data_IF_830122662717
#
_entry.id   IF_830122662717
#
_cell.length_a   1.000
_cell.length_b   1.000
_cell.length_c   1.000
_cell.angle_alpha   90.00
_cell.angle_beta   90.00
_cell.angle_gamma   90.00
#
_symmetry.space_group_name_H-M   'P 1'
#
loop_
_entity.id
_entity.type
_entity.pdbx_description
1 polymer ?
#
# COMPACT_ATOMS: atom_id res chain seq x y z
N UNK A 1 92.82 5.42 -18.51
CA UNK A 1 92.11 6.20 -18.26
C UNK A 1 90.72 5.76 -17.86
N UNK A 2 90.05 4.50 -17.08
CA UNK A 2 88.86 3.83 -17.65
C UNK A 2 87.87 3.90 -16.82
N UNK A 3 86.99 4.28 -17.11
CA UNK A 3 85.45 5.00 -16.77
C UNK A 3 84.60 4.33 -16.77
N UNK A 4 84.64 3.55 -15.58
CA UNK A 4 83.76 2.78 -14.67
C UNK A 4 82.08 3.29 -15.09
N UNK A 5 81.39 3.08 -15.38
CA UNK A 5 80.03 3.28 -15.05
C UNK A 5 79.75 2.74 -13.91
N UNK A 6 78.82 3.41 -12.90
CA UNK A 6 78.39 2.45 -11.70
C UNK A 6 76.55 2.57 -12.00
N UNK A 7 76.11 1.23 -12.32
CA UNK A 7 74.63 1.40 -12.92
C UNK A 7 73.67 1.24 -11.24
N UNK A 8 74.18 1.77 -10.03
CA UNK A 8 73.03 1.20 -8.99
C UNK A 8 72.61 2.81 -8.38
N UNK A 9 71.90 3.64 -9.13
CA UNK A 9 71.65 4.34 -8.84
C UNK A 9 70.13 4.80 -9.22
N UNK A 10 69.42 3.65 -9.50
CA UNK A 10 67.84 3.84 -9.84
C UNK A 10 66.99 4.36 -8.90
N UNK A 11 67.24 5.95 -8.52
CA UNK A 11 66.32 6.87 -7.26
C UNK A 11 64.47 5.94 -7.24
N UNK A 12 64.34 5.22 -6.10
CA UNK A 12 63.23 5.06 -5.85
C UNK A 12 62.50 6.33 -5.35
N UNK A 13 62.02 6.84 -6.68
CA UNK A 13 60.90 8.07 -6.48
C UNK A 13 59.91 7.51 -5.48
N UNK A 14 59.94 7.91 -4.42
CA UNK A 14 58.51 7.54 -3.36
C UNK A 14 57.04 8.01 -3.85
N UNK A 15 56.53 6.82 -3.90
CA UNK A 15 54.83 6.68 -4.57
C UNK A 15 54.17 7.76 -3.98
N UNK A 16 53.70 8.50 -4.13
CA UNK A 16 53.09 9.16 -3.76
C UNK A 16 51.80 8.41 -2.96
N UNK A 17 51.69 8.40 -1.37
CA UNK A 17 50.70 7.68 -0.30
C UNK A 17 49.44 8.18 -1.29
N UNK A 18 49.01 7.46 -1.93
CA UNK A 18 46.92 7.62 -1.61
C UNK A 18 46.42 7.47 -0.61
N UNK A 19 46.41 8.93 -0.03
CA UNK A 19 45.41 9.45 0.99
C UNK A 19 44.09 9.05 0.88
N UNK A 20 43.01 7.69 0.85
CA UNK A 20 42.62 7.30 0.42
C UNK A 20 41.82 8.61 1.04
N UNK A 21 40.17 8.53 0.18
CA UNK A 21 39.47 9.61 0.84
C UNK A 21 39.45 9.69 2.39
N UNK A 22 39.71 10.78 2.98
CA UNK A 22 39.30 10.75 4.45
C UNK A 22 37.41 10.88 4.24
N UNK A 23 37.41 9.60 5.85
CA UNK A 23 35.98 9.46 5.89
C UNK A 23 35.76 11.02 6.78
N UNK A 24 34.70 11.17 5.90
CA UNK A 24 33.71 12.84 6.06
C UNK A 24 33.44 11.99 6.99
N UNK A 25 32.87 12.70 8.70
CA UNK A 25 32.26 12.69 9.54
C UNK A 25 30.67 12.47 9.10
N UNK A 26 29.90 11.57 8.82
CA UNK A 26 28.40 11.96 9.11
C UNK A 26 27.75 11.94 10.50
N UNK A 27 27.38 13.54 10.50
CA UNK A 27 26.26 13.39 11.82
C UNK A 27 24.87 13.16 11.78
N UNK A 28 24.94 12.12 12.05
CA UNK A 28 23.75 11.19 12.00
C UNK A 28 23.35 11.88 13.77
N UNK A 29 21.56 12.85 13.14
CA UNK A 29 20.92 13.67 14.19
C UNK A 29 19.88 12.67 15.34
N UNK A 30 20.64 11.71 15.30
CA UNK A 30 19.82 10.90 16.27
C UNK A 30 20.98 10.42 16.84
N UNK A 31 20.85 10.71 18.32
CA UNK A 31 21.86 10.80 19.15
C UNK A 31 22.19 9.16 19.96
N UNK A 32 22.84 8.46 19.20
CA UNK A 32 22.87 6.77 19.37
C UNK A 32 24.34 6.62 18.31
N UNK A 33 25.27 6.57 19.45
CA UNK A 33 26.58 6.15 18.33
C UNK A 33 26.64 4.37 19.00
N UNK A 34 26.41 4.03 17.53
CA UNK A 34 26.66 2.41 17.54
C UNK A 34 27.67 2.71 16.41
N UNK A 35 28.94 2.14 17.56
CA UNK A 35 30.86 2.26 16.60
C UNK A 35 29.92 0.81 15.81
N UNK A 36 29.82 0.65 14.67
CA UNK A 36 29.60 -0.25 13.14
C UNK A 36 31.68 -1.22 13.54
N UNK A 37 31.76 -1.70 13.94
CA UNK A 37 33.37 -2.99 14.43
C UNK A 37 33.17 -3.61 13.17
N UNK A 38 33.86 -2.67 12.20
CA UNK A 38 34.13 -3.41 11.10
C UNK A 38 35.47 -4.34 11.16
N UNK A 39 35.34 -5.38 10.99
CA UNK A 39 36.03 -6.69 11.58
C UNK A 39 37.28 -6.85 10.57
N UNK A 40 37.87 -6.15 10.41
CA UNK A 40 39.60 -6.70 9.62
C UNK A 40 39.50 -8.06 9.12
N UNK A 41 38.98 -8.23 8.00
CA UNK A 41 39.12 -10.22 7.43
C UNK A 41 40.72 -10.10 7.36
N UNK A 42 41.46 -10.82 7.98
CA UNK A 42 42.89 -11.14 8.05
C UNK A 42 43.10 -11.84 6.86
N UNK A 43 44.10 -11.63 5.71
CA UNK A 43 44.54 -12.40 4.56
C UNK A 43 45.59 -13.23 5.18
N UNK A 44 45.38 -14.47 5.59
CA UNK A 44 46.53 -15.74 4.65
C UNK A 44 45.98 -16.72 4.22
N UNK A 45 46.72 -17.63 3.00
CA UNK A 45 47.62 -17.26 2.40
C UNK A 45 47.67 -17.99 0.99
N UNK A 46 48.90 -18.11 0.66
CA UNK A 46 49.32 -18.43 -0.63
C UNK A 46 49.37 -20.38 -0.42
N UNK A 47 49.31 -21.08 -1.36
CA UNK A 47 49.27 -22.09 -1.24
C UNK A 47 49.03 -23.19 -3.16
N UNK A 48 49.66 -23.17 -4.08
CA UNK A 48 50.10 -24.33 -5.11
C UNK A 48 48.75 -24.74 -5.74
N UNK A 49 49.67 -24.79 -6.97
CA UNK A 49 48.63 -25.69 -8.17
C UNK A 49 48.36 -27.24 -7.84
N UNK A 50 47.01 -27.26 -8.51
CA UNK A 50 46.85 -29.08 -9.37
C UNK A 50 45.76 -29.12 -9.78
N UNK A 51 45.45 -29.54 -11.49
CA UNK A 51 44.64 -30.10 -11.70
C UNK A 51 43.75 -31.33 -11.53
N UNK A 52 42.68 -30.73 -11.97
CA UNK A 52 41.22 -32.15 -12.32
C UNK A 52 41.37 -33.47 -12.14
N UNK A 53 40.73 -34.33 -11.17
CA UNK A 53 40.29 -35.27 -11.27
C UNK A 53 38.62 -35.47 -11.31
N UNK A 54 38.20 -36.38 -12.09
CA UNK A 54 36.63 -36.86 -11.90
C UNK A 54 36.30 -37.99 -10.62
N UNK A 55 35.46 -37.65 -9.96
CA UNK A 55 34.62 -38.90 -9.22
C UNK A 55 33.37 -38.31 -8.76
N UNK A 56 32.40 -38.73 -8.85
CA UNK A 56 31.53 -39.36 -7.95
C UNK A 56 31.39 -40.86 -7.87
N UNK A 57 30.84 -41.95 -6.89
CA UNK A 57 29.75 -42.09 -6.38
C UNK A 57 29.42 -42.28 -5.17
N UNK A 58 28.60 -42.95 -4.77
CA UNK A 58 27.65 -43.54 -3.66
C UNK A 58 27.66 -43.33 -2.11
N UNK A 59 26.43 -43.17 -1.66
CA UNK A 59 25.32 -43.93 -0.86
C UNK A 59 26.33 -44.45 0.21
N UNK A 60 25.78 -43.72 1.88
CA UNK A 60 26.04 -44.29 3.19
C UNK A 60 24.78 -43.93 3.72
N UNK A 61 23.76 -45.42 3.60
CA UNK A 61 22.46 -45.16 4.66
C UNK A 61 23.27 -45.33 5.73
N UNK A 62 22.62 -44.27 6.86
CA UNK A 62 23.11 -44.60 8.46
C UNK A 62 22.20 -43.75 9.25
N UNK A 63 20.81 -44.36 10.06
CA UNK A 63 20.22 -44.12 10.96
C UNK A 63 19.85 -45.44 11.50
N UNK A 64 19.68 -45.33 13.04
CA UNK A 64 20.14 -44.42 14.29
C UNK A 64 20.42 -45.89 15.71
N UNK A 65 20.53 -45.52 16.65
CA UNK A 65 19.46 -45.47 17.40
C UNK A 65 19.81 -44.94 18.90
N UNK A 66 18.66 -44.08 19.19
CA UNK A 66 18.60 -44.11 20.49
C UNK A 66 18.75 -43.37 21.93
N UNK A 67 18.65 -42.24 22.19
CA UNK A 67 18.45 -41.94 22.92
C UNK A 67 17.32 -41.86 24.21
N UNK A 68 16.97 -42.59 25.27
CA UNK A 68 15.86 -42.36 25.99
C UNK A 68 15.71 -41.63 26.63
N UNK A 69 14.32 -41.13 27.31
CA UNK A 69 13.98 -40.53 28.72
C UNK A 69 14.76 -40.13 30.20
N UNK A 70 14.51 -38.81 30.09
CA UNK A 70 13.76 -38.43 31.57
C UNK A 70 13.21 -37.12 31.82
N UNK A 71 11.80 -37.74 32.63
CA UNK A 71 11.24 -36.56 33.08
C UNK A 71 11.55 -36.25 34.36
N UNK A 72 11.19 -35.18 34.73
CA UNK A 72 10.91 -34.53 35.55
C UNK A 72 11.11 -32.92 35.87
N UNK A 73 9.61 -32.04 35.94
CA UNK A 73 9.25 -31.53 37.37
C UNK A 73 9.63 -30.65 37.64
N UNK A 74 9.38 -29.26 37.31
CA UNK A 74 9.11 -27.91 38.33
C UNK A 74 7.88 -27.34 37.17
N UNK A 75 6.43 -27.40 37.83
CA UNK A 75 5.55 -26.04 37.58
C UNK A 75 5.23 -25.35 38.84
N UNK A 76 6.32 -24.31 38.43
CA UNK A 76 5.90 -23.28 38.98
C UNK A 76 4.73 -21.74 38.79
N UNK A 77 3.44 -21.75 39.03
CA UNK A 77 2.71 -21.01 38.41
C UNK A 77 3.00 -19.98 39.56
N UNK A 78 3.11 -18.41 38.93
CA UNK A 78 3.00 -17.40 39.73
C UNK A 78 1.57 -17.38 39.61
N UNK A 79 1.01 -16.13 41.28
CA UNK A 79 -0.19 -16.49 41.88
C UNK A 79 -0.80 -15.23 40.83
N UNK A 80 -2.13 -15.59 41.16
CA UNK A 80 -3.30 -14.57 41.02
C UNK A 80 -3.25 -13.45 42.31
N UNK A 81 -2.67 -12.29 41.84
CA UNK A 81 -3.13 -11.20 42.60
C UNK A 81 -4.12 -10.16 42.49
N UNK A 82 -5.57 -10.36 42.25
CA UNK A 82 -6.16 -9.07 42.10
C UNK A 82 -5.88 -7.48 42.75
N UNK A 83 -6.33 -7.28 41.62
CA UNK A 83 -5.91 -5.72 41.44
C UNK A 83 -6.61 -5.16 40.68
N UNK A 84 -8.06 -4.66 40.89
CA UNK A 84 -8.63 -3.74 39.86
C UNK A 84 -7.90 -2.51 40.74
N UNK A 85 -7.90 -1.03 39.37
CA UNK A 85 -8.60 -0.19 40.26
C UNK A 85 -8.89 0.45 38.69
N UNK A 86 -10.90 0.46 38.82
CA UNK A 86 -11.05 1.63 38.94
C UNK A 86 -10.23 2.96 38.31
N UNK A 87 -10.16 3.23 36.96
CA UNK A 87 -11.15 4.66 36.67
C UNK A 87 -11.34 4.90 35.25
N UNK A 88 -11.81 4.94 34.63
CA UNK A 88 -12.56 5.74 33.39
C UNK A 88 -12.18 7.26 33.50
N UNK A 89 -10.85 7.92 33.18
CA UNK A 89 -10.61 9.16 32.91
C UNK A 89 -11.36 9.00 31.32
N UNK A 90 -12.50 9.10 30.79
CA UNK A 90 -12.74 10.00 29.85
C UNK A 90 -12.15 11.56 29.80
N UNK A 91 -11.31 11.92 28.08
CA UNK A 91 -10.89 13.22 28.23
C UNK A 91 -12.41 14.20 28.25
N UNK A 92 -12.47 15.09 28.80
CA UNK A 92 -13.76 16.21 28.62
C UNK A 92 -12.42 17.27 28.25
N UNK A 93 -12.69 17.09 26.68
CA UNK A 93 -12.31 18.30 26.18
C UNK A 93 -12.29 17.98 24.42
N UNK A 94 -13.58 17.50 23.82
CA UNK A 94 -14.48 17.51 22.55
C UNK A 94 -14.90 19.23 22.70
N UNK A 95 -13.97 20.24 22.81
CA UNK A 95 -14.10 21.47 22.50
C UNK A 95 -14.37 21.52 21.01
N UNK A 96 -15.84 21.60 20.43
CA UNK A 96 -16.45 22.07 19.05
C UNK A 96 -15.18 23.56 18.77
N UNK A 97 -14.44 23.11 17.60
CA UNK A 97 -14.23 24.43 16.54
C UNK A 97 -15.56 25.07 16.64
N UNK A 98 -15.24 26.59 16.98
CA UNK A 98 -16.45 27.70 16.99
C UNK A 98 -16.55 27.69 15.45
N UNK A 99 -18.01 28.47 15.58
CA UNK A 99 -18.16 28.88 13.86
C UNK A 99 -17.19 29.73 12.91
N UNK A 100 -18.00 29.57 11.72
CA UNK A 100 -17.47 30.68 10.37
C UNK A 100 -17.30 31.99 10.70
N UNK A 101 -15.75 32.35 10.47
CA UNK A 101 -15.48 33.73 10.64
C UNK A 101 -14.85 33.50 9.51
N UNK A 102 -16.06 34.47 8.34
CA UNK A 102 -15.52 34.71 7.05
C UNK A 102 -14.61 35.95 7.01
N UNK A 103 -13.16 36.25 6.55
CA UNK A 103 -12.56 37.57 6.25
C UNK A 103 -13.39 38.18 5.32
N UNK A 104 -13.13 39.80 6.33
CA UNK A 104 -13.94 40.84 5.66
C UNK A 104 -13.56 41.47 4.39
N UNK A 105 -14.07 42.12 3.44
CA UNK A 105 -13.49 42.41 2.17
C UNK A 105 -12.54 43.68 2.49
N UNK A 106 -11.80 43.49 2.00
CA UNK A 106 -10.42 44.48 1.60
C UNK A 106 -10.55 45.10 0.08
N UNK A 107 -11.98 45.71 0.01
CA UNK A 107 -11.71 46.44 -0.89
C UNK A 107 -10.58 47.67 -1.66
N UNK A 108 -10.51 47.86 -3.12
CA UNK A 108 -10.42 48.95 -3.88
C UNK A 108 -9.72 48.37 -5.61
N UNK A 109 -11.13 49.14 -5.96
CA UNK A 109 -11.57 50.30 -6.71
C UNK A 109 -10.42 50.28 -8.32
N UNK A 110 -11.07 49.86 -9.47
CA UNK A 110 -11.14 51.06 -10.25
C UNK A 110 -11.21 50.73 -11.84
N UNK A 111 -12.65 50.26 -11.93
CA UNK A 111 -13.02 51.90 -13.21
C UNK A 111 -12.94 51.24 -14.54
N UNK A 112 -14.25 51.42 -15.02
CA UNK A 112 -14.52 51.33 -16.60
C UNK A 112 -15.61 50.65 -16.93
N UNK A 113 -16.93 51.08 -16.90
CA UNK A 113 -17.69 51.49 -18.12
C UNK A 113 -18.56 50.25 -18.94
N UNK A 114 -19.66 50.10 -18.91
CA UNK A 114 -20.84 50.83 -19.13
C UNK A 114 -22.18 50.58 -19.88
N UNK A 115 -23.28 50.60 -19.20
CA UNK A 115 -24.40 49.57 -19.39
C UNK A 115 -25.18 49.44 -20.86
N UNK A 116 -26.01 48.21 -21.09
CA UNK A 116 -26.92 48.22 -21.99
C UNK A 116 -28.20 47.92 -21.18
N UNK A 117 -28.93 48.43 -21.04
CA UNK A 117 -30.01 48.67 -20.24
C UNK A 117 -31.19 47.44 -21.69
N UNK A 118 -31.84 46.33 -21.20
CA UNK A 118 -33.41 46.34 -21.70
C UNK A 118 -34.37 45.64 -20.63
N UNK A 119 -34.99 46.57 -20.08
CA UNK A 119 -36.07 46.81 -19.88
C UNK A 119 -37.49 45.27 -20.25
N UNK A 120 -37.84 44.44 -19.61
CA UNK A 120 -39.19 44.98 -18.60
C UNK A 120 -40.15 44.18 -19.51
N UNK A 121 -40.91 43.63 -19.27
CA UNK A 121 -42.62 43.72 -19.36
C UNK A 121 -43.17 42.07 -19.13
N UNK A 122 -43.63 41.82 -17.51
CA UNK A 122 -44.87 41.77 -17.03
C UNK A 122 -45.97 40.36 -17.07
N UNK A 123 -46.24 39.71 -16.65
CA UNK A 123 -47.44 38.86 -16.60
C UNK A 123 -48.58 39.85 -15.94
N UNK A 124 -49.77 38.93 -15.99
CA UNK A 124 -50.63 37.67 -15.53
C UNK A 124 -51.96 37.53 -16.45
N UNK A 125 -53.21 36.78 -16.02
CA UNK A 125 -53.07 35.28 -14.87
C UNK A 125 -54.22 34.74 -15.87
N UNK A 126 -54.49 33.58 -14.91
CA UNK A 126 -55.51 33.07 -15.15
C UNK A 126 -56.50 32.44 -16.55
N UNK A 127 -56.93 31.24 -16.62
CA UNK A 127 -58.35 30.86 -16.32
C UNK A 127 -58.71 29.14 -17.05
N UNK A 128 -58.97 28.41 -16.45
CA UNK A 128 -60.43 27.52 -16.09
C UNK A 128 -60.56 26.88 -17.23
N UNK A 129 -60.30 25.32 -17.08
CA UNK A 129 -61.54 24.37 -17.59
C UNK A 129 -61.45 22.97 -17.19
N UNK A 130 -62.47 22.38 -15.97
CA UNK A 130 -62.26 20.77 -16.22
C UNK A 130 -62.75 19.57 -17.68
N UNK A 131 -62.83 18.84 -17.25
CA UNK A 131 -62.74 17.45 -18.52
C UNK A 131 -64.29 17.12 -19.57
N UNK A 132 -64.18 16.32 -20.21
CA UNK A 132 -64.20 14.34 -20.31
C UNK A 132 -63.40 14.22 -21.60
N UNK A 133 -62.96 13.50 -21.53
CA UNK A 133 -64.06 12.19 -22.22
C UNK A 133 -63.13 10.73 -21.95
N UNK A 134 -63.70 9.86 -21.31
CA UNK A 134 -63.23 8.39 -21.45
C UNK A 134 -63.55 7.94 -22.42
N UNK A 135 -62.17 7.91 -23.04
CA UNK A 135 -61.91 6.62 -24.24
C UNK A 135 -62.06 5.15 -23.78
N UNK A 136 -62.44 3.99 -24.45
CA UNK A 136 -62.99 3.05 -23.94
C UNK A 136 -61.33 2.33 -23.55
N UNK A 137 -60.96 1.33 -22.84
CA UNK A 137 -60.33 0.81 -22.52
C UNK A 137 -60.20 -0.29 -23.50
N UNK A 138 -58.90 -0.90 -24.53
CA UNK A 138 -59.14 -2.05 -25.32
C UNK A 138 -58.86 -3.13 -23.97
N UNK A 139 -59.40 -4.20 -23.86
CA UNK A 139 -59.12 -5.28 -22.98
C UNK A 139 -58.10 -6.44 -23.57
N UNK A 140 -56.97 -5.99 -23.98
CA UNK A 140 -56.13 -6.88 -24.22
C UNK A 140 -54.80 -6.98 -22.75
N UNK A 141 -55.29 -8.21 -21.98
CA UNK A 141 -55.17 -8.44 -20.95
C UNK A 141 -54.02 -9.59 -21.29
N UNK A 142 -53.17 -10.41 -21.26
CA UNK A 142 -51.96 -11.06 -21.27
C UNK A 142 -51.92 -12.03 -22.17
N UNK A 143 -50.75 -10.99 -22.50
CA UNK A 143 -49.44 -11.53 -23.35
C UNK A 143 -48.12 -11.57 -23.19
N UNK A 144 -48.45 -10.68 -21.86
CA UNK A 144 -46.31 -10.42 -21.78
C UNK A 144 -45.83 -11.29 -20.41
N UNK A 145 -46.19 -12.21 -20.01
CA UNK A 145 -46.04 -13.30 -18.78
C UNK A 145 -45.49 -14.63 -19.48
N UNK A 146 -45.59 -14.95 -20.71
CA UNK A 146 -43.96 -15.80 -21.37
C UNK A 146 -42.88 -15.16 -21.81
N UNK A 147 -42.15 -16.03 -21.18
CA UNK A 147 -40.65 -15.93 -21.75
C UNK A 147 -40.13 -14.84 -21.47
N UNK A 148 -40.07 -14.44 -19.98
CA UNK A 148 -39.01 -14.31 -19.11
C UNK A 148 -37.95 -15.67 -19.13
N UNK A 149 -37.31 -16.07 -20.18
CA UNK A 149 -36.31 -16.72 -20.12
C UNK A 149 -35.09 -17.03 -19.05
N UNK A 150 -35.48 -17.60 -18.60
CA UNK A 150 -34.29 -18.41 -16.79
C UNK A 150 -33.24 -17.13 -17.51
N UNK A 151 -32.94 -16.30 -16.91
CA UNK A 151 -31.87 -15.27 -17.36
C UNK A 151 -30.56 -16.02 -17.26
N UNK A 152 -29.98 -16.80 -17.99
CA UNK A 152 -28.86 -17.69 -17.77
C UNK A 152 -27.95 -17.11 -16.91
N UNK A 153 -28.03 -17.41 -15.56
CA UNK A 153 -27.16 -17.17 -14.19
C UNK A 153 -25.81 -17.13 -15.10
N UNK A 154 -25.23 -15.52 -15.51
CA UNK A 154 -24.25 -15.35 -15.99
C UNK A 154 -22.95 -16.16 -15.20
N UNK A 155 -21.94 -17.17 -15.95
CA UNK A 155 -21.71 -18.14 -15.69
C UNK A 155 -20.72 -17.85 -14.38
N UNK A 156 -20.31 -18.25 -13.26
CA UNK A 156 -19.39 -18.08 -12.24
C UNK A 156 -17.90 -18.19 -12.98
N UNK A 157 -17.75 -18.05 -14.54
CA UNK A 157 -16.71 -17.70 -15.29
C UNK A 157 -16.51 -16.14 -15.50
N UNK A 158 -17.66 -15.55 -16.40
CA UNK A 158 -17.61 -14.07 -16.75
C UNK A 158 -17.62 -13.55 -15.13
N UNK A 159 -17.79 -13.97 -13.55
CA UNK A 159 -17.68 -13.32 -12.58
C UNK A 159 -16.27 -13.29 -12.51
N UNK A 160 -15.68 -14.34 -12.87
CA UNK A 160 -14.26 -14.21 -12.13
C UNK A 160 -13.52 -13.55 -13.42
N UNK A 161 -13.94 -13.51 -14.55
CA UNK A 161 -13.50 -12.67 -15.27
C UNK A 161 -13.28 -10.88 -15.43
N UNK A 162 -14.18 -11.25 -15.18
CA UNK A 162 -14.88 -9.31 -14.56
C UNK A 162 -13.92 -8.90 -13.43
N UNK A 163 -14.06 -9.50 -12.72
CA UNK A 163 -13.52 -9.84 -10.43
C UNK A 163 -11.96 -9.45 -11.26
N UNK A 164 -11.02 -9.99 -12.03
CA UNK A 164 -9.86 -10.06 -12.05
C UNK A 164 -9.53 -9.04 -12.95
N UNK A 165 -10.15 -8.52 -14.31
CA UNK A 165 -9.89 -7.26 -14.53
C UNK A 165 -10.16 -5.69 -13.93
N UNK A 166 -11.05 -5.71 -13.25
CA UNK A 166 -11.33 -4.65 -11.65
C UNK A 166 -10.23 -4.76 -11.28
N UNK A 167 -9.68 -6.08 -10.04
CA UNK A 167 -8.84 -6.32 -9.73
C UNK A 167 -7.34 -5.59 -9.75
N UNK A 168 -7.43 -5.94 -11.70
CA UNK A 168 -5.81 -5.69 -11.90
C UNK A 168 -6.05 -4.07 -12.18
N UNK A 169 -6.84 -3.12 -12.09
CA UNK A 169 -7.47 -1.81 -12.41
C UNK A 169 -6.84 -1.74 -10.86
N UNK A 170 -7.58 -1.90 -10.05
CA UNK A 170 -7.31 -1.76 -8.44
C UNK A 170 -5.78 -1.99 -8.34
N UNK A 171 -5.30 -2.79 -8.94
CA UNK A 171 -3.92 -2.94 -8.06
C UNK A 171 -2.91 -1.42 -8.68
N UNK A 172 -2.96 -1.65 -10.15
CA UNK A 172 -2.35 -0.38 -11.26
C UNK A 172 -2.78 0.83 -10.16
N UNK A 173 -3.92 1.00 -9.98
CA UNK A 173 -4.15 2.68 -9.40
C UNK A 173 -3.50 2.31 -7.71
N UNK A 174 -4.26 1.77 -6.92
CA UNK A 174 -3.42 1.66 -5.42
C UNK A 174 -1.83 1.91 -5.31
N UNK A 175 -1.50 0.60 -6.44
CA UNK A 175 0.60 0.39 -6.63
C UNK A 175 0.83 1.95 -7.01
N UNK A 176 0.41 2.81 -7.72
CA UNK A 176 0.90 4.49 -8.35
C UNK A 176 0.71 5.10 -7.19
N UNK A 177 -0.60 4.73 -6.35
CA UNK A 177 -1.06 5.86 -5.14
C UNK A 177 0.21 6.00 -4.15
N UNK A 178 0.24 4.46 -3.64
CA UNK A 178 1.29 4.35 -2.65
C UNK A 178 2.58 4.30 -3.50
N UNK A 179 3.07 4.10 -4.27
CA UNK A 179 4.29 4.78 -4.54
C UNK A 179 4.61 6.44 -4.66
N UNK A 180 3.91 7.23 -5.67
CA UNK A 180 3.66 8.10 -5.20
C UNK A 180 3.73 8.99 -3.45
N UNK A 181 2.45 8.89 -2.50
CA UNK A 181 2.70 8.89 -1.77
C UNK A 181 4.45 8.63 -1.01
N UNK A 182 5.03 7.52 -1.46
CA UNK A 182 5.78 6.88 -0.55
C UNK A 182 6.87 8.04 -0.94
N UNK A 183 6.95 8.11 -2.05
CA UNK A 183 8.31 9.16 -3.12
C UNK A 183 8.09 10.66 -2.28
N UNK A 184 6.78 11.02 -1.96
CA UNK A 184 7.35 12.18 -1.75
C UNK A 184 7.36 12.06 0.20
N UNK A 185 6.69 11.00 0.52
CA UNK A 185 6.95 10.85 2.17
C UNK A 185 8.73 10.32 2.67
N UNK A 186 9.09 10.00 1.83
CA UNK A 186 10.08 8.78 2.17
C UNK A 186 11.35 9.24 1.01
N UNK A 187 11.38 9.88 -0.06
CA UNK A 187 11.79 10.59 -0.96
C UNK A 187 12.40 8.93 -2.03
N UNK A 188 10.97 7.82 -1.93
CA UNK A 188 11.39 6.54 -2.13
C UNK A 188 10.33 5.93 -2.79
N UNK A 189 10.11 5.40 -3.99
CA UNK A 189 8.79 4.74 -4.34
C UNK A 189 8.31 3.17 -3.78
N UNK A 190 9.63 2.25 -3.46
CA UNK A 190 9.49 1.30 -3.31
C UNK A 190 9.27 1.11 -1.69
N UNK A 191 9.46 2.19 -0.66
CA UNK A 191 9.34 2.10 0.69
C UNK A 191 8.04 1.60 1.11
N UNK A 192 6.93 1.78 0.52
CA UNK A 192 5.47 1.17 0.93
C UNK A 192 5.57 -0.26 0.24
N UNK A 193 6.25 -0.60 -0.41
CA UNK A 193 6.05 -1.97 -1.12
C UNK A 193 6.58 -2.98 -0.06
N UNK A 194 8.41 -2.56 0.33
CA UNK A 194 9.03 -3.22 1.26
C UNK A 194 8.22 -3.32 2.44
N UNK A 195 7.61 -2.25 2.66
CA UNK A 195 6.41 -2.09 4.57
C UNK A 195 5.74 -3.19 4.12
N UNK A 196 4.92 -3.35 2.99
CA UNK A 196 3.77 -4.40 3.11
C UNK A 196 4.82 -6.18 2.92
N UNK A 197 5.78 -5.93 2.66
CA UNK A 197 6.38 -7.60 2.19
C UNK A 197 6.22 -7.48 4.03
N UNK A 198 7.31 -6.93 4.67
CA UNK A 198 7.37 -7.26 6.30
C UNK A 198 5.45 -7.70 6.85
N UNK A 199 4.69 -6.75 6.18
CA UNK A 199 3.16 -7.39 7.05
C UNK A 199 2.77 -8.86 6.72
N UNK A 200 3.04 -9.59 5.44
CA UNK A 200 3.19 -10.90 4.91
C UNK A 200 4.24 -12.12 5.35
N UNK A 201 4.43 -11.27 6.74
CA UNK A 201 6.00 -12.11 7.37
C UNK A 201 7.32 -12.38 6.85
N UNK A 202 7.69 -11.77 6.30
CA UNK A 202 9.31 -11.38 5.72
C UNK A 202 10.15 -11.06 6.09
N UNK A 203 9.86 -11.23 7.59
CA UNK A 203 10.88 -11.20 8.71
C UNK A 203 10.45 -9.60 9.22
N UNK A 204 11.36 -9.30 10.92
CA UNK A 204 11.42 -8.35 10.96
C UNK A 204 12.87 -7.48 10.53
N UNK A 205 13.33 -7.70 9.20
CA UNK A 205 14.23 -7.25 8.60
C UNK A 205 13.86 -5.69 8.68
N UNK A 206 14.83 -4.80 9.09
CA UNK A 206 14.69 -3.34 9.00
C UNK A 206 14.52 -3.00 7.60
N UNK A 207 13.18 -2.26 7.05
CA UNK A 207 12.53 -2.03 6.11
C UNK A 207 13.32 -0.92 5.16
N UNK A 208 13.75 -1.65 4.06
CA UNK A 208 14.76 -0.30 3.65
C UNK A 208 13.85 0.08 2.25
N UNK A 209 14.59 1.61 2.46
CA UNK A 209 13.42 2.69 1.52
C UNK A 209 14.05 2.61 0.09
N UNK A 210 14.76 2.05 -0.38
CA UNK A 210 15.31 1.44 -1.57
C UNK A 210 14.88 -0.08 -2.17
N UNK A 211 15.12 0.17 -3.19
CA UNK A 211 14.27 -1.52 -3.88
C UNK A 211 15.07 -2.70 -3.70
N UNK A 212 14.10 -3.33 -2.99
CA UNK A 212 14.46 -5.07 -2.30
C UNK A 212 14.51 -5.97 -3.13
N UNK A 213 15.00 -6.56 -3.81
CA UNK A 213 15.18 -7.86 -5.01
C UNK A 213 14.22 -9.02 -4.28
N UNK A 214 14.34 -8.92 -2.98
CA UNK A 214 13.35 -9.86 -2.08
C UNK A 214 12.05 -9.12 -1.51
N UNK A 215 12.36 -8.20 -0.90
CA UNK A 215 11.28 -7.77 -0.28
C UNK A 215 9.69 -6.65 -1.36
N UNK A 216 10.44 -5.89 -2.20
CA UNK A 216 9.68 -5.39 -2.99
C UNK A 216 8.54 -5.92 -3.83
N UNK A 217 9.23 -7.44 -4.42
CA UNK A 217 8.52 -8.75 -5.12
C UNK A 217 6.80 -8.85 -4.90
N UNK A 218 7.64 -9.30 -3.28
CA UNK A 218 6.84 -10.00 -2.61
C UNK A 218 5.85 -9.18 -1.98
N UNK A 219 5.96 -7.70 -1.59
CA UNK A 219 4.96 -6.77 -1.42
C UNK A 219 4.09 -6.47 -2.61
N UNK A 220 4.74 -6.47 -3.67
CA UNK A 220 3.72 -6.33 -4.87
C UNK A 220 3.19 -7.42 -5.09
N UNK A 221 3.51 -8.91 -4.88
CA UNK A 221 2.46 -9.69 -5.22
C UNK A 221 1.54 -9.90 -4.29
N UNK A 222 1.51 -9.17 -2.78
CA UNK A 222 0.68 -9.33 -2.00
C UNK A 222 -0.25 -7.99 -2.15
N UNK A 223 0.02 -6.97 -2.54
CA UNK A 223 -0.82 -5.93 -3.19
C UNK A 223 -1.44 -6.59 -4.01
N UNK A 224 -1.30 -7.46 -5.36
CA UNK A 224 -1.90 -7.50 -6.47
C UNK A 224 -3.06 -8.98 -5.90
N UNK A 225 -2.56 -10.08 -5.53
CA UNK A 225 -3.14 -10.84 -4.85
C UNK A 225 -4.25 -10.21 -3.69
N UNK A 226 -4.19 -9.73 -2.88
CA UNK A 226 -5.58 -8.79 -2.47
C UNK A 226 -6.55 -8.20 -3.41
N UNK A 227 -5.67 -7.14 -4.38
CA UNK A 227 -6.89 -6.86 -5.02
C UNK A 227 -7.60 -7.32 -6.34
N UNK A 228 -6.87 -8.52 -6.54
CA UNK A 228 -7.60 -9.34 -7.68
C UNK A 228 -8.65 -10.00 -6.85
N UNK A 229 -8.78 -10.44 -5.59
CA UNK A 229 -9.36 -11.34 -5.01
C UNK A 229 -10.45 -9.74 -4.55
N UNK A 230 -9.93 -8.90 -4.00
CA UNK A 230 -11.11 -8.14 -3.90
C UNK A 230 -12.23 -7.62 -4.90
N UNK A 231 -11.48 -7.27 -6.28
CA UNK A 231 -12.03 -6.84 -7.58
C UNK A 231 -12.88 -8.27 -7.44
N UNK A 232 -12.56 -9.54 -7.56
CA UNK A 232 -13.90 -10.75 -7.55
C UNK A 232 -15.06 -10.66 -6.36
N UNK A 233 -14.66 -10.26 -5.35
CA UNK A 233 -15.83 -10.06 -4.54
C UNK A 233 -16.52 -8.56 -4.61
N UNK A 234 -15.88 -7.61 -5.22
CA UNK A 234 -16.52 -6.38 -5.52
C UNK A 234 -17.85 -6.53 -6.59
N UNK A 235 -17.39 -7.50 -7.63
CA UNK A 235 -18.77 -8.06 -9.15
C UNK A 235 -19.18 -8.69 -8.46
N UNK A 236 -19.24 -10.03 -7.70
CA UNK A 236 -19.94 -10.73 -6.33
C UNK A 236 -21.12 -9.77 -5.96
N UNK A 237 -20.50 -9.22 -5.24
CA UNK A 237 -21.44 -8.03 -4.31
C UNK A 237 -22.07 -7.30 -5.46
N UNK A 238 -21.61 -6.40 -6.42
CA UNK A 238 -22.60 -5.57 -7.47
C UNK A 238 -23.63 -6.42 -8.06
N UNK A 239 -23.47 -7.96 -8.37
CA UNK A 239 -24.55 -8.95 -9.01
C UNK A 239 -25.55 -9.44 -7.98
N UNK A 240 -25.13 -9.49 -6.80
CA UNK A 240 -25.62 -10.15 -5.33
C UNK A 240 -26.90 -8.66 -5.33
N UNK A 241 -26.55 -7.57 -5.50
CA UNK A 241 -27.72 -6.68 -5.08
C UNK A 241 -28.00 -5.84 -6.31
N UNK A 242 -27.68 -6.20 -7.96
CA UNK A 242 -28.38 -6.15 -8.69
C UNK A 242 -27.56 -4.45 -9.38
N UNK A 243 -26.59 -4.18 -8.28
CA UNK A 243 -26.26 -2.69 -8.95
C UNK A 243 -25.49 -2.34 -9.81
N UNK A 244 -25.76 -1.39 -10.49
CA UNK A 244 -24.15 -1.13 -11.75
C UNK A 244 -23.33 -0.33 -10.93
N UNK A 245 -22.10 -0.38 -11.00
CA UNK A 245 -21.01 0.53 -10.56
C UNK A 245 -21.14 1.79 -11.22
N UNK A 246 -20.56 2.46 -9.89
CA UNK A 246 -20.95 3.74 -9.96
C UNK A 246 -20.05 4.46 -8.68
N UNK A 247 -20.23 5.80 -8.55
CA UNK A 247 -19.32 6.44 -7.78
C UNK A 247 -19.79 6.19 -5.96
N UNK A 248 -21.40 5.71 -6.11
CA UNK A 248 -21.56 5.47 -4.85
C UNK A 248 -21.01 3.83 -4.37
N UNK A 249 -20.70 2.85 -5.45
CA UNK A 249 -20.52 1.77 -5.15
C UNK A 249 -18.84 1.62 -4.64
N UNK A 250 -18.42 2.45 -5.49
CA UNK A 250 -16.89 2.78 -5.29
C UNK A 250 -16.40 3.63 -3.97
N UNK A 251 -17.22 4.30 -3.67
CA UNK A 251 -17.06 4.90 -1.92
C UNK A 251 -17.67 3.79 -0.85
N UNK A 252 -18.64 3.28 -1.19
CA UNK A 252 -18.64 2.00 -0.22
C UNK A 252 -17.74 1.04 -0.58
N UNK A 253 -16.48 0.46 -1.36
CA UNK A 253 -15.25 -0.04 -1.74
C UNK A 253 -14.68 0.26 -0.94
N UNK A 254 -14.18 1.65 -1.01
CA UNK A 254 -13.19 2.55 -0.34
C UNK A 254 -13.76 2.35 1.25
N UNK A 255 -14.75 2.61 1.65
CA UNK A 255 -14.92 2.03 2.94
C UNK A 255 -14.98 1.08 3.58
N UNK A 256 -15.31 -0.23 2.86
CA UNK A 256 -15.67 -1.25 3.20
C UNK A 256 -13.77 -1.78 3.09
N UNK A 257 -12.85 -1.25 2.29
CA UNK A 257 -11.47 -1.64 2.09
C UNK A 257 -10.55 -0.93 3.30
N UNK A 258 -11.18 0.40 3.75
CA UNK A 258 -10.55 0.61 5.42
C UNK A 258 -10.85 -0.08 6.06
N UNK A 259 -12.22 -0.69 6.39
CA UNK A 259 -13.06 -1.37 7.70
C UNK A 259 -12.31 -2.50 7.58
N UNK A 260 -11.71 -3.64 6.33
CA UNK A 260 -11.00 -4.34 5.93
C UNK A 260 -9.80 -4.43 6.82
N UNK A 261 -8.92 -3.60 6.41
CA UNK A 261 -7.31 -3.13 6.73
C UNK A 261 -7.45 -2.87 8.41
N UNK A 262 -8.55 -2.04 8.50
CA UNK A 262 -8.61 -2.15 10.23
C UNK A 262 -8.82 -2.93 11.19
N UNK A 263 -9.43 -3.83 10.47
CA UNK A 263 -10.48 -4.78 11.47
C UNK A 263 -9.47 -6.19 11.21
N UNK A 264 -8.63 -6.93 10.16
CA UNK A 264 -8.15 -7.91 10.40
C UNK A 264 -6.98 -7.89 9.90
N UNK A 265 -6.58 -6.41 9.91
CA UNK A 265 -4.64 -6.57 9.75
C UNK A 265 -3.96 -5.98 11.13
N UNK A 266 -3.21 -6.17 12.07
CA UNK A 266 -3.18 -6.44 13.55
C UNK A 266 -2.37 -5.03 13.13
N UNK A 267 -2.63 -4.39 14.23
CA UNK A 267 -2.08 -3.01 14.79
C UNK A 267 -0.33 -3.01 14.27
N UNK A 268 0.29 -3.10 14.59
CA UNK A 268 1.69 -3.66 14.59
C UNK A 268 1.85 -3.56 12.89
N UNK A 269 1.79 -3.98 11.77
CA UNK A 269 1.67 -4.17 10.62
C UNK A 269 1.00 -2.82 10.04
N UNK A 270 0.40 -1.97 10.43
CA UNK A 270 -0.69 -1.21 10.30
C UNK A 270 0.66 0.27 10.68
N UNK A 271 1.17 -0.12 11.92
CA UNK A 271 1.98 1.13 12.68
C UNK A 271 3.34 1.42 11.49
N UNK A 272 3.63 0.33 10.79
CA UNK A 272 4.71 0.46 10.12
C UNK A 272 4.51 0.92 8.66
N UNK A 273 3.32 0.40 8.31
CA UNK A 273 2.95 1.18 6.86
C UNK A 273 2.38 2.46 6.92
N UNK A 274 1.58 2.63 7.97
CA UNK A 274 1.07 4.29 7.89
C UNK A 274 2.37 5.33 8.41
N UNK A 275 3.36 4.57 8.96
CA UNK A 275 4.49 5.75 9.46
C UNK A 275 5.55 5.63 7.73
N UNK A 276 5.01 4.72 6.84
CA UNK A 276 6.02 4.59 5.82
C UNK A 276 4.94 5.34 4.66
N UNK A 277 4.10 5.57 4.90
CA UNK A 277 3.02 6.22 3.40
C UNK A 277 2.57 7.47 4.40
N UNK A 278 2.30 7.89 5.72
CA UNK A 278 1.69 9.10 6.47
C UNK A 278 0.07 9.07 6.19
N UNK A 279 -0.57 9.87 6.64
CA UNK A 279 -2.07 9.83 7.03
C UNK A 279 -2.54 10.17 5.60
N UNK A 280 -1.93 10.75 4.77
CA UNK A 280 -2.75 11.06 3.26
C UNK A 280 -2.39 10.57 2.26
N UNK A 281 -1.09 9.37 2.52
CA UNK A 281 -0.74 8.35 1.47
C UNK A 281 -2.49 7.18 1.86
N UNK A 282 -2.34 7.00 3.20
CA UNK A 282 -2.85 6.06 3.35
C UNK A 282 -4.55 6.19 3.17
N UNK A 283 -5.17 7.98 3.15
CA UNK A 283 -6.29 7.97 3.03
C UNK A 283 -6.36 8.00 1.20
N UNK A 284 -5.49 8.01 0.42
CA UNK A 284 -5.24 8.50 -1.07
C UNK A 284 -5.50 7.30 -1.59
N UNK A 285 -4.72 5.69 -0.85
CA UNK A 285 -5.17 4.76 -1.45
C UNK A 285 -6.32 4.15 -1.25
N UNK A 286 -7.42 4.64 -0.36
CA UNK A 286 -8.42 4.40 -0.34
C UNK A 286 -9.24 5.43 -1.54
N UNK A 287 -8.82 6.81 -1.86
CA UNK A 287 -10.02 7.31 -2.35
C UNK A 287 -9.69 6.89 -3.90
N UNK A 288 -8.19 6.13 -4.03
CA UNK A 288 -7.64 5.41 -5.58
C UNK A 288 -8.20 4.20 -5.74
N UNK A 289 -8.82 2.88 -4.38
CA UNK A 289 -9.62 1.98 -4.66
C UNK A 289 -10.92 2.80 -5.17
N UNK A 290 -11.37 2.93 -4.13
CA UNK A 290 -13.43 3.93 -4.78
C UNK A 290 -13.35 4.42 -6.06
N UNK A 291 -12.27 4.92 -6.39
CA UNK A 291 -12.56 6.12 -7.86
C UNK A 291 -12.02 4.85 -8.76
N UNK A 292 -10.97 3.78 -8.80
CA UNK A 292 -10.78 2.67 -9.42
C UNK A 292 -11.84 1.45 -9.84
N UNK A 293 -12.50 1.23 -8.36
CA UNK A 293 -13.92 0.37 -8.27
C UNK A 293 -15.27 1.63 -9.01
N UNK A 294 -15.25 2.38 -8.85
CA UNK A 294 -16.26 3.22 -9.63
C UNK A 294 -16.20 3.25 -11.14
N UNK A 295 -14.60 3.39 -11.85
CA UNK A 295 -14.28 3.51 -12.93
C UNK A 295 -14.75 2.26 -13.85
N UNK A 296 -14.24 1.03 -13.06
CA UNK A 296 -14.79 -0.36 -13.59
C UNK A 296 -15.98 0.03 -14.21
N UNK A 297 -16.25 0.70 -14.93
CA UNK A 297 -17.97 0.24 -15.92
C UNK A 297 -18.11 -0.75 -17.06
N UNK A 298 -18.98 -1.14 -16.54
CA UNK A 298 -19.84 -2.32 -17.26
C UNK A 298 -20.19 -2.29 -18.95
#
# INVERSE_FOLDING_TARGET
>A
MDNRVNPERAAATPEPERQGPRPVPYNYHDGREDYLHVGRQGETGAGADLPETTASPSEVTASPPGARSSLAETATMPPEAAGLPREAILPPDAAMPPEAVLPPEAATRSSGATPSATEATTPPPEATALPPEATPLPPEATAGAAARRPQEEPGMGEIVTRGLRTGAALTAATLCTMMAASTLERGSPWAAMNAMATAVGLGRRRVSDRFDPVATPVGIAALTGGMLLWGIGYEKALRATGRRSGALTGAMSAVAGFLVDDLILPDRLMKSFRRTMGVLGTVSKYVALGAASAASRR
#
